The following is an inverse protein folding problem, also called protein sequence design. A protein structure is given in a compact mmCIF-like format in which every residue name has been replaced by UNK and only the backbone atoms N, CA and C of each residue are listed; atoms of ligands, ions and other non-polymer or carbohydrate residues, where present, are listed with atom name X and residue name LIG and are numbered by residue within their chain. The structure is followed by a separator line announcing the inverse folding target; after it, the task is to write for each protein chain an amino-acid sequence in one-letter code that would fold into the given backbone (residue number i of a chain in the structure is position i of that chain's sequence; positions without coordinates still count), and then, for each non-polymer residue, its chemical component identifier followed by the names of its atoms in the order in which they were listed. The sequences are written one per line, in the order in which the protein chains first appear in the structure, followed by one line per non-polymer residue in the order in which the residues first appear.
data_IF_522345185987
#
_entry.id   IF_522345185987
#
_cell.length_a   1.000
_cell.length_b   1.000
_cell.length_c   1.000
_cell.angle_alpha   90.00
_cell.angle_beta   90.00
_cell.angle_gamma   90.00
#
_symmetry.space_group_name_H-M   'P 1'
#
loop_
_entity.id
_entity.type
_entity.pdbx_description
1 polymer ?
#
# COMPACT_ATOMS: atom_id res chain seq x y z
N UNK A 1 -7.00 -1.57 -15.67
CA UNK A 1 -6.95 -0.35 -16.16
C UNK A 1 -7.79 1.06 -15.55
N UNK A 2 -7.13 1.93 -15.56
CA UNK A 2 -8.68 2.81 -14.32
C UNK A 2 -9.39 3.42 -15.48
N UNK A 3 -10.78 3.46 -14.67
CA UNK A 3 -12.09 3.76 -15.68
C UNK A 3 -11.69 4.95 -15.81
N UNK A 4 -12.87 5.20 -16.66
CA UNK A 4 -12.80 6.41 -17.45
C UNK A 4 -13.38 7.42 -16.81
N UNK A 5 -12.62 8.75 -15.99
CA UNK A 5 -13.57 9.29 -15.54
C UNK A 5 -15.03 10.20 -15.35
N UNK A 6 -15.72 9.30 -16.88
CA UNK A 6 -17.14 10.10 -16.86
C UNK A 6 -17.70 9.23 -16.31
N UNK A 7 -17.09 7.94 -16.15
CA UNK A 7 -18.30 6.84 -15.01
C UNK A 7 -17.55 7.11 -13.62
N UNK A 8 -16.53 7.85 -13.49
CA UNK A 8 -16.07 7.72 -11.72
C UNK A 8 -17.05 7.92 -11.00
N UNK A 9 -18.12 8.85 -11.12
CA UNK A 9 -18.93 9.20 -10.21
C UNK A 9 -20.46 7.54 -10.09
N UNK A 10 -20.30 7.08 -11.27
CA UNK A 10 -21.61 5.64 -11.13
C UNK A 10 -20.67 4.66 -10.16
N UNK A 11 -19.55 4.38 -10.38
CA UNK A 11 -18.62 3.68 -9.93
C UNK A 11 -18.24 4.04 -8.39
N UNK A 12 -18.56 5.51 -8.00
CA UNK A 12 -18.40 5.21 -6.30
C UNK A 12 -19.74 5.11 -6.16
N UNK A 13 -21.19 6.05 -6.51
CA UNK A 13 -22.28 5.29 -6.28
C UNK A 13 -22.55 3.64 -6.18
N UNK A 14 -21.72 2.63 -7.15
CA UNK A 14 -22.15 1.31 -6.52
C UNK A 14 -21.46 0.86 -5.65
N UNK A 15 -20.08 1.49 -5.10
CA UNK A 15 -18.78 0.59 -4.37
C UNK A 15 -19.27 1.48 -2.85
N UNK A 16 -20.00 2.52 -2.90
CA UNK A 16 -20.43 3.70 -1.45
C UNK A 16 -22.07 3.16 -1.17
N UNK A 17 -21.78 2.25 -0.51
CA UNK A 17 -23.57 2.28 -0.12
C UNK A 17 -24.44 3.52 0.56
N UNK A 18 -23.45 4.07 1.36
CA UNK A 18 -23.64 5.70 1.95
C UNK A 18 -23.64 6.61 1.05
N UNK A 19 -24.67 7.25 1.08
CA UNK A 19 -25.22 8.13 -0.45
C UNK A 19 -24.33 9.37 0.39
N UNK A 20 -24.23 9.68 1.19
CA UNK A 20 -23.34 10.62 2.36
C UNK A 20 -22.36 10.80 2.37
N UNK A 21 -21.76 9.39 1.76
CA UNK A 21 -20.11 9.48 2.08
C UNK A 21 -19.49 9.66 0.36
N UNK A 22 -20.63 9.59 -0.79
CA UNK A 22 -19.74 9.42 -2.12
C UNK A 22 -19.65 10.89 -2.57
N UNK A 23 -19.77 11.77 -2.40
CA UNK A 23 -18.93 13.21 -2.29
C UNK A 23 -17.84 12.92 -1.95
N UNK A 24 -17.61 12.53 -0.81
CA UNK A 24 -16.23 12.90 -0.05
C UNK A 24 -15.03 11.28 -0.59
N UNK A 25 -15.57 10.41 -0.88
CA UNK A 25 -14.90 9.39 -1.29
C UNK A 25 -14.60 9.47 -3.30
N UNK A 26 -15.43 10.56 -3.96
CA UNK A 26 -15.28 10.42 -5.14
C UNK A 26 -14.20 12.04 -4.96
N UNK A 27 -14.06 12.78 -4.18
CA UNK A 27 -12.88 14.04 -3.97
C UNK A 27 -11.63 13.42 -3.61
N UNK A 28 -11.59 11.79 -2.11
CA UNK A 28 -10.37 11.76 -2.24
C UNK A 28 -9.96 10.62 -3.43
N UNK A 29 -10.59 9.74 -3.96
CA UNK A 29 -10.20 9.16 -5.25
C UNK A 29 -9.49 10.10 -6.22
N UNK A 30 -9.84 11.26 -6.61
CA UNK A 30 -9.42 12.28 -7.68
C UNK A 30 -8.22 12.92 -6.72
N UNK A 31 -8.20 13.62 -6.21
CA UNK A 31 -7.03 13.96 -5.08
C UNK A 31 -5.83 12.79 -4.97
N UNK A 32 -5.87 11.64 -5.27
CA UNK A 32 -5.49 10.83 -5.17
C UNK A 32 -4.58 9.86 -6.75
N UNK A 33 -5.73 9.97 -7.61
CA UNK A 33 -5.32 9.65 -9.25
C UNK A 33 -5.34 10.89 -9.70
N UNK A 34 -5.12 12.28 -9.40
CA UNK A 34 -4.67 13.10 -10.51
C UNK A 34 -3.22 13.80 -9.97
N UNK A 35 -2.86 13.18 -8.46
CA UNK A 35 -1.69 13.56 -7.92
C UNK A 35 -0.41 13.14 -8.56
N UNK A 36 0.71 13.91 -9.40
CA UNK A 36 1.65 13.76 -10.04
C UNK A 36 2.22 12.89 -9.98
N UNK A 37 2.69 13.34 -8.21
CA UNK A 37 3.75 12.24 -7.43
C UNK A 37 3.30 11.04 -7.53
N UNK A 38 2.32 10.53 -7.67
CA UNK A 38 1.59 9.48 -7.49
C UNK A 38 1.51 8.60 -8.77
N UNK A 39 1.42 9.15 -10.04
CA UNK A 39 1.60 8.48 -11.15
C UNK A 39 1.57 7.41 -11.70
N UNK A 40 3.31 7.23 -10.98
CA UNK A 40 3.41 5.63 -10.72
C UNK A 40 3.07 4.46 -10.47
N UNK A 41 1.91 4.71 -9.59
CA UNK A 41 1.82 3.92 -8.38
C UNK A 41 0.46 3.17 -9.06
N UNK A 42 -0.01 3.71 -10.36
CA UNK A 42 -1.40 4.42 -11.02
C UNK A 42 -1.51 3.50 -12.32
N UNK A 43 0.01 3.87 -12.74
CA UNK A 43 0.56 3.38 -14.06
C UNK A 43 0.57 2.14 -14.47
N UNK A 44 0.61 1.74 -15.81
CA UNK A 44 0.17 0.55 -16.64
C UNK A 44 0.77 -0.80 -16.13
N UNK A 45 2.52 -0.26 -15.47
CA UNK A 45 3.49 -0.97 -15.23
C UNK A 45 2.95 -1.43 -13.05
N UNK A 46 2.31 -1.08 -12.98
CA UNK A 46 1.86 -1.41 -11.55
C UNK A 46 1.10 -2.01 -11.33
N UNK A 47 1.35 -3.42 -10.58
CA UNK A 47 0.34 -4.69 -10.21
C UNK A 47 -0.50 -4.25 -9.36
N UNK A 48 -1.98 -4.74 -9.64
CA UNK A 48 -2.59 -4.28 -8.85
C UNK A 48 -3.01 -5.75 -8.21
N UNK A 49 -3.59 -5.56 -6.41
CA UNK A 49 -4.26 -7.00 -6.17
C UNK A 49 -3.06 -8.00 -5.75
N UNK A 50 -1.86 -7.60 -6.15
CA UNK A 50 -1.15 -8.45 -6.32
C UNK A 50 -1.03 -9.71 -4.50
N UNK A 51 -1.50 -11.11 -4.81
CA UNK A 51 -1.69 -11.94 -3.76
C UNK A 51 -0.21 -12.35 -3.41
N UNK A 52 0.41 -13.01 -2.20
CA UNK A 52 1.31 -14.32 -1.92
C UNK A 52 1.13 -14.95 -1.23
N UNK A 53 2.34 -15.86 -1.09
CA UNK A 53 2.03 -16.80 -0.08
C UNK A 53 3.71 -17.16 0.07
N UNK A 54 4.10 -17.16 1.10
CA UNK A 54 5.65 -17.34 1.68
C UNK A 54 5.81 -17.66 3.36
N UNK A 55 6.92 -18.07 3.64
CA UNK A 55 7.12 -18.44 5.49
C UNK A 55 7.58 -17.15 5.95
N UNK A 56 7.20 -16.79 6.84
CA UNK A 56 7.69 -15.51 7.43
C UNK A 56 7.54 -15.93 8.27
N UNK A 57 9.15 -15.71 9.40
CA UNK A 57 9.15 -16.28 10.45
C UNK A 57 8.92 -17.50 11.17
N UNK A 58 9.10 -18.80 10.29
CA UNK A 58 9.00 -20.08 10.57
C UNK A 58 7.40 -20.11 10.60
N UNK A 59 6.33 -19.33 10.26
CA UNK A 59 5.02 -19.35 9.80
C UNK A 59 4.64 -19.48 8.74
N UNK A 60 3.57 -20.40 7.75
CA UNK A 60 3.23 -19.88 6.30
C UNK A 60 1.99 -18.24 6.69
N UNK A 61 2.31 -17.98 5.58
CA UNK A 61 2.08 -16.24 5.90
C UNK A 61 0.94 -16.04 3.93
N UNK A 62 0.16 -15.61 4.04
CA UNK A 62 -0.62 -15.16 2.93
C UNK A 62 -1.13 -13.67 3.14
N UNK A 63 -1.28 -13.32 2.01
CA UNK A 63 -1.65 -11.88 1.67
C UNK A 63 -2.18 -11.29 0.60
N UNK A 64 -2.28 -10.19 0.49
CA UNK A 64 -2.29 -9.54 -0.62
C UNK A 64 -2.09 -7.43 -0.57
N UNK A 65 -1.25 -7.34 -1.56
CA UNK A 65 -0.41 -6.21 -1.75
C UNK A 65 -1.22 -4.92 -2.73
N UNK A 66 -1.74 -4.21 -2.02
CA UNK A 66 -2.35 -3.39 -2.89
C UNK A 66 -1.85 -2.57 -4.19
N UNK A 67 -0.70 -2.65 -4.36
CA UNK A 67 0.00 -2.40 -5.81
C UNK A 67 1.54 -2.41 -5.68
N UNK A 68 1.88 -3.43 -6.43
CA UNK A 68 3.69 -3.76 -6.33
C UNK A 68 4.02 -3.37 -7.84
N UNK A 69 5.39 -2.46 -7.59
CA UNK A 69 6.26 -2.05 -9.06
C UNK A 69 6.99 -3.12 -9.47
N UNK A 70 7.75 -3.39 -10.05
CA UNK A 70 8.94 -3.97 -9.99
C UNK A 70 9.53 -3.23 -11.09
N UNK A 71 11.02 -2.82 -10.67
CA UNK A 71 12.13 -2.20 -10.93
C UNK A 71 13.18 -2.68 -11.74
N UNK A 72 14.15 -2.77 -12.37
CA UNK A 72 15.49 -3.84 -12.44
C UNK A 72 16.61 -3.88 -10.89
N UNK A 73 16.23 -2.52 -10.15
CA UNK A 73 17.34 -3.08 -9.35
C UNK A 73 16.25 -2.84 -7.87
N UNK A 74 15.17 -2.91 -7.72
CA UNK A 74 14.05 -2.39 -6.22
C UNK A 74 12.94 -2.93 -7.04
N UNK A 75 12.36 -3.59 -5.82
CA UNK A 75 10.48 -3.83 -5.59
C UNK A 75 9.76 -2.66 -4.68
N UNK A 76 8.80 -2.36 -5.38
CA UNK A 76 7.98 -1.63 -3.93
C UNK A 76 6.67 -1.97 -4.12
N UNK A 77 6.28 -2.19 -2.60
CA UNK A 77 5.45 -2.27 -2.58
C UNK A 77 4.40 -1.40 -1.74
N UNK A 78 3.42 -0.94 -2.03
CA UNK A 78 2.44 -0.30 -1.35
C UNK A 78 1.25 -0.22 -0.93
N UNK A 79 0.68 -0.17 0.16
CA UNK A 79 -0.61 -0.56 0.75
C UNK A 79 -1.67 0.89 1.03
N UNK A 80 -2.62 0.27 1.14
CA UNK A 80 -3.50 1.70 0.72
C UNK A 80 -3.97 1.73 2.33
N UNK A 81 -4.40 3.11 2.71
CA UNK A 81 -4.87 3.58 3.95
C UNK A 81 -5.88 4.69 3.97
N UNK A 82 -7.04 4.54 4.30
CA UNK A 82 -7.61 5.76 4.23
C UNK A 82 -8.16 5.95 5.84
N UNK A 83 -7.07 6.41 6.97
CA UNK A 83 -6.96 6.59 7.80
C UNK A 83 -7.38 8.40 8.13
N UNK A 84 -8.34 8.68 8.75
CA UNK A 84 -7.89 9.97 8.62
C UNK A 84 -7.08 11.38 9.46
N UNK A 85 -6.28 10.36 10.58
CA UNK A 85 -5.11 10.95 11.55
C UNK A 85 -3.80 10.02 10.56
N UNK A 86 -3.38 11.08 10.05
CA UNK A 86 -1.90 10.73 8.56
C UNK A 86 -1.11 10.89 9.85
N UNK A 87 0.22 10.20 9.84
CA UNK A 87 1.17 10.23 10.46
C UNK A 87 1.78 11.64 9.63
N UNK A 88 2.54 11.93 10.35
CA UNK A 88 3.51 13.21 9.67
C UNK A 88 4.99 12.49 9.56
N UNK A 89 5.44 11.80 10.34
CA UNK A 89 6.59 10.98 9.90
C UNK A 89 6.35 9.29 9.91
N UNK A 90 7.54 8.49 9.18
CA UNK A 90 7.23 7.10 9.05
C UNK A 90 7.30 6.15 10.74
N UNK A 91 8.33 6.98 11.72
CA UNK A 91 8.24 6.72 12.81
C UNK A 91 6.70 6.39 13.67
N UNK A 92 6.10 7.22 13.19
CA UNK A 92 4.47 7.40 13.95
C UNK A 92 3.49 6.70 13.54
N UNK A 93 3.94 5.65 12.50
CA UNK A 93 3.20 4.68 12.02
C UNK A 93 2.42 4.06 12.94
N UNK A 94 1.62 3.33 13.07
CA UNK A 94 0.92 2.34 13.63
C UNK A 94 1.69 0.98 13.62
N UNK A 95 2.25 0.38 14.90
CA UNK A 95 3.04 -0.81 14.82
C UNK A 95 2.59 -2.00 14.28
N UNK A 96 1.02 -1.98 14.22
CA UNK A 96 0.04 -3.32 13.31
C UNK A 96 0.66 -3.09 12.03
N UNK A 97 0.51 -1.48 11.39
CA UNK A 97 0.66 -1.31 9.72
C UNK A 97 2.23 -1.41 10.05
N UNK A 98 3.19 -1.02 10.53
CA UNK A 98 5.18 -1.37 9.97
C UNK A 98 4.70 -2.85 10.13
N UNK A 99 4.17 -4.00 11.00
CA UNK A 99 4.70 -5.20 10.95
C UNK A 99 3.89 -6.23 9.71
N UNK A 100 2.70 -5.34 9.27
CA UNK A 100 1.98 -5.59 8.12
C UNK A 100 3.25 -5.36 6.72
N UNK A 101 3.60 -3.88 6.69
CA UNK A 101 4.63 -3.81 5.48
C UNK A 101 6.07 -4.71 5.77
N UNK A 102 6.61 -4.76 7.21
CA UNK A 102 7.53 -5.71 7.43
C UNK A 102 7.52 -7.38 6.31
N UNK A 103 6.11 -7.94 6.80
CA UNK A 103 5.73 -8.81 6.56
C UNK A 103 5.75 -9.07 4.49
N UNK A 104 5.43 -8.27 4.07
CA UNK A 104 5.01 -8.06 2.62
C UNK A 104 7.08 -7.78 1.84
N UNK A 105 7.68 -7.04 3.07
CA UNK A 105 9.29 -6.91 2.38
C UNK A 105 9.81 -8.38 2.75
N UNK A 106 9.24 -9.33 3.60
CA UNK A 106 9.75 -10.44 4.49
C UNK A 106 9.45 -11.27 2.91
N UNK A 107 8.29 -11.23 2.71
CA UNK A 107 7.82 -12.43 1.52
C UNK A 107 8.60 -11.81 0.05
N UNK A 108 8.79 -10.57 -0.13
CA UNK A 108 9.36 -10.01 -1.16
C UNK A 108 10.53 -10.34 -1.52
N UNK A 109 11.45 -10.46 -0.35
CA UNK A 109 12.80 -10.54 -0.14
C UNK A 109 12.91 -12.06 -0.17
N UNK A 110 11.89 -13.23 -0.22
CA UNK A 110 11.70 -14.42 -1.23
C UNK A 110 11.95 -14.55 -2.66
N UNK A 111 10.82 -13.85 -3.09
CA UNK A 111 10.44 -13.79 -4.35
C UNK A 111 11.66 -12.97 -5.18
N UNK A 112 12.32 -12.37 -4.93
CA UNK A 112 13.20 -11.36 -5.40
C UNK A 112 14.38 -11.38 -4.55
N UNK A 113 15.28 -12.66 -4.41
CA UNK A 113 16.36 -12.16 -3.64
C UNK A 113 17.53 -11.60 -4.00
N UNK A 114 17.74 -11.10 -5.20
CA UNK A 114 18.44 -9.82 -5.56
C UNK A 114 17.86 -8.73 -5.89
N UNK A 115 17.32 -7.99 -5.57
CA UNK A 115 16.32 -7.06 -5.64
C UNK A 115 16.39 -6.15 -4.36
N UNK A 116 16.45 -4.78 -4.29
CA UNK A 116 16.41 -4.12 -2.62
C UNK A 116 14.58 -3.85 -2.58
N UNK A 117 13.95 -4.05 -1.66
CA UNK A 117 12.86 -4.14 -1.19
C UNK A 117 12.54 -3.31 -0.57
N UNK A 118 11.56 -2.30 -1.17
CA UNK A 118 11.03 -1.10 -0.41
C UNK A 118 9.64 -1.20 -0.35
N UNK A 119 9.00 -0.18 0.57
CA UNK A 119 7.42 -0.35 1.26
C UNK A 119 7.32 0.67 1.51
N UNK A 120 6.19 1.33 0.96
CA UNK A 120 5.58 2.40 1.18
C UNK A 120 3.81 2.12 1.78
N UNK A 121 3.21 3.23 2.50
CA UNK A 121 2.11 3.47 2.30
C UNK A 121 1.56 4.75 2.02
N UNK A 122 -0.02 4.33 1.19
CA UNK A 122 -0.19 5.23 0.37
C UNK A 122 -1.58 5.84 1.21
N UNK A 123 -1.22 7.21 2.04
CA UNK A 123 -2.45 7.70 3.17
C UNK A 123 -3.53 8.46 2.01
N UNK A 124 -4.49 8.15 1.42
CA UNK A 124 -5.78 8.48 0.19
C UNK A 124 -6.34 9.41 1.32
N UNK A 125 -6.87 9.72 2.81
CA UNK A 125 -7.16 10.95 2.71
C UNK A 125 -6.27 12.19 2.56
N UNK A 126 -4.91 12.12 2.15
CA UNK A 126 -4.00 13.28 1.78
C UNK A 126 -3.48 13.12 0.78
N UNK A 127 -3.34 12.25 0.16
CA UNK A 127 -2.70 12.02 -1.34
C UNK A 127 -1.15 11.83 -1.02
N UNK A 128 -0.95 11.47 0.18
CA UNK A 128 0.60 11.39 0.73
C UNK A 128 0.89 9.98 -0.07
N UNK A 129 2.13 9.64 -0.51
CA UNK A 129 2.64 8.34 0.05
C UNK A 129 4.09 8.64 0.77
N UNK A 130 3.79 7.78 1.45
CA UNK A 130 4.88 7.60 3.01
C UNK A 130 5.95 6.25 2.56
N UNK A 131 7.27 6.64 1.73
CA UNK A 131 7.94 5.32 1.85
C UNK A 131 8.44 4.75 3.76
N UNK A 132 8.72 3.85 4.17
CA UNK A 132 9.43 3.66 5.17
C UNK A 132 10.37 2.71 4.76
N UNK A 133 11.34 3.11 6.44
CA UNK A 133 12.28 2.86 6.60
C UNK A 133 12.48 1.02 6.88
N UNK A 134 13.20 0.35 5.91
CA UNK A 134 13.30 -0.94 6.23
C UNK A 134 13.74 -1.49 7.41
N UNK A 135 14.50 -0.72 8.30
CA UNK A 135 14.88 -1.25 9.72
C UNK A 135 13.83 -0.89 10.53
N UNK A 136 12.85 -0.08 10.57
CA UNK A 136 11.49 0.34 11.28
C UNK A 136 10.75 -1.25 10.80
N UNK A 137 10.25 -1.32 9.69
CA UNK A 137 9.33 -2.69 9.32
C UNK A 137 9.88 -3.72 9.76
N UNK A 138 11.26 -4.03 9.75
CA UNK A 138 11.32 -5.31 10.23
C UNK A 138 12.01 -5.43 11.65
N UNK A 139 12.12 -4.09 12.15
CA UNK A 139 11.86 -4.09 14.08
C UNK A 139 10.55 -4.54 14.14
N UNK A 140 9.99 -3.67 13.44
CA UNK A 140 8.36 -4.33 14.24
C UNK A 140 7.50 -5.84 13.51
N UNK A 141 8.13 -6.36 12.82
CA UNK A 141 7.38 -7.42 11.92
C UNK A 141 8.46 -8.04 13.29
N UNK A 142 9.79 -8.18 13.71
CA UNK A 142 10.73 -9.42 14.66
C UNK A 142 10.18 -8.95 16.02
N UNK A 143 9.27 -8.20 16.35
CA UNK A 143 8.97 -8.07 17.66
C UNK A 143 7.62 -8.80 17.89
N UNK A 144 7.34 -9.64 16.55
CA UNK A 144 5.77 -10.18 16.73
C UNK A 144 6.07 -11.49 17.46
N UNK A 145 7.47 -12.23 17.15
CA UNK A 145 8.19 -13.43 17.19
C UNK A 145 8.33 -13.77 18.92
N UNK A 146 8.47 -12.06 20.05
CA UNK A 146 8.39 -12.41 21.31
C UNK A 146 7.24 -12.95 21.72
N UNK A 147 7.51 -13.95 22.71
CA UNK A 147 5.95 -14.25 23.04
C UNK A 147 6.06 -13.65 24.64
#
# INVERSE_FOLDING_TARGET
PILDRAFWADAVAALVPEAALRGSALAEARAVLDAPALSQIFGPTALAEVSFSATILGQPAQGTIDRLLVFDDHVLAVDFKTNRNTPKHPSETPEGLLRQMGAYAEALAQIYPAKRIETAILWTHTATLMPLDPDIVRAALLRTAIP
#
